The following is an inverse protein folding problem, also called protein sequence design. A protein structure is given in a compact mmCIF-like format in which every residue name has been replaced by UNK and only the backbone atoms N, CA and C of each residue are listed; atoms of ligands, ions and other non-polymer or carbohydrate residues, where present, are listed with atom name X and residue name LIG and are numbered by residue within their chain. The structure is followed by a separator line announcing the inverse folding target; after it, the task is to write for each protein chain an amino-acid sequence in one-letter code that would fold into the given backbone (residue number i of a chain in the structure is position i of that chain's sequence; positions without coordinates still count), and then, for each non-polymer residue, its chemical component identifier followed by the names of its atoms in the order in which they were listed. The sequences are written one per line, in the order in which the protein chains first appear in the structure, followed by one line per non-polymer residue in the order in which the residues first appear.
data_IF_041480598019
#
_entry.id   IF_041480598019
#
_cell.length_a   1.000
_cell.length_b   1.000
_cell.length_c   1.000
_cell.angle_alpha   90.00
_cell.angle_beta   90.00
_cell.angle_gamma   90.00
#
_symmetry.space_group_name_H-M   'P 1'
#
loop_
_entity.id
_entity.type
_entity.pdbx_description
1 polymer ?
#
# COMPACT_ATOMS: atom_id res chain seq x y z
N UNK A 1 -0.64 29.86 -3.08
CA UNK A 1 -1.27 29.01 -4.20
C UNK A 1 -1.04 27.04 -3.05
N UNK A 2 -2.06 26.81 -3.23
CA UNK A 2 -2.08 25.37 -2.65
C UNK A 2 -1.90 24.30 -3.67
N UNK A 3 -0.96 23.75 -3.36
CA UNK A 3 -0.45 22.60 -4.88
C UNK A 3 -1.13 21.97 -4.82
N UNK A 4 -2.39 21.47 -6.13
CA UNK A 4 -2.99 20.06 -6.13
C UNK A 4 -2.45 18.83 -5.41
N UNK A 5 -1.95 18.43 -5.20
CA UNK A 5 -1.21 17.73 -4.40
C UNK A 5 -1.36 17.64 -2.90
N UNK A 6 -1.84 18.80 -1.98
CA UNK A 6 -1.73 18.92 -0.90
C UNK A 6 -3.54 19.01 -0.76
N UNK A 7 -4.32 18.78 -1.85
CA UNK A 7 -5.94 19.07 -1.65
C UNK A 7 -6.40 17.24 -1.71
N UNK A 8 -5.41 16.62 -2.34
CA UNK A 8 -5.94 15.20 -2.41
C UNK A 8 -5.61 14.36 -1.72
N UNK A 9 -4.08 14.99 -0.65
CA UNK A 9 -4.11 14.20 0.82
C UNK A 9 -5.05 14.52 1.69
N UNK A 10 -5.55 15.54 1.54
CA UNK A 10 -7.35 16.11 1.93
C UNK A 10 -8.15 14.94 2.35
N UNK A 11 -8.46 14.67 1.10
CA UNK A 11 -9.55 14.22 0.27
C UNK A 11 -9.50 12.38 0.69
N UNK A 12 -8.17 11.70 0.46
CA UNK A 12 -7.82 10.78 1.19
C UNK A 12 -8.50 10.40 2.68
N UNK A 13 -7.46 11.39 3.35
CA UNK A 13 -8.26 11.36 4.78
C UNK A 13 -9.47 11.55 5.00
N UNK A 14 -10.25 12.38 4.76
CA UNK A 14 -11.62 12.62 4.45
C UNK A 14 -12.43 11.26 4.31
N UNK A 15 -11.76 10.42 3.01
CA UNK A 15 -12.43 9.52 2.47
C UNK A 15 -12.31 8.36 3.29
N UNK A 16 -11.71 8.15 4.25
CA UNK A 16 -11.38 6.92 5.14
C UNK A 16 -12.43 6.95 6.22
N UNK A 17 -13.03 8.15 6.31
CA UNK A 17 -13.99 8.67 7.66
C UNK A 17 -15.23 8.76 7.16
N UNK A 18 -15.97 8.46 6.05
CA UNK A 18 -17.17 8.81 6.12
C UNK A 18 -17.59 8.30 4.52
N UNK A 19 -17.91 7.31 4.85
CA UNK A 19 -19.19 6.08 4.13
C UNK A 19 -20.08 5.69 5.31
N UNK A 20 -20.77 5.79 5.74
CA UNK A 20 -22.33 5.20 6.28
C UNK A 20 -22.84 3.97 5.87
N UNK A 21 -22.62 3.01 6.53
CA UNK A 21 -22.71 1.51 5.98
C UNK A 21 -24.08 1.62 6.15
N UNK A 22 -24.96 1.90 5.32
CA UNK A 22 -26.21 1.23 5.72
C UNK A 22 -27.28 1.35 3.92
N UNK A 23 -26.55 0.07 3.27
CA UNK A 23 -27.77 -0.14 2.48
C UNK A 23 -27.50 -1.56 2.36
N UNK A 24 -28.22 -2.34 2.34
CA UNK A 24 -28.80 -3.69 2.77
C UNK A 24 -29.01 -4.11 1.33
N UNK A 25 -28.67 -4.61 0.25
CA UNK A 25 -29.39 -4.87 -0.80
C UNK A 25 -28.68 -6.77 -1.24
N UNK A 26 -29.40 -7.54 -1.47
CA UNK A 26 -29.74 -8.82 -1.54
C UNK A 26 -29.05 -8.62 -3.03
N UNK A 27 -28.06 -9.56 -3.72
CA UNK A 27 -28.34 -9.60 -5.17
C UNK A 27 -26.76 -9.80 -5.98
N UNK A 28 -26.43 -10.95 -6.00
CA UNK A 28 -25.26 -11.35 -6.46
C UNK A 28 -24.64 -10.42 -7.66
N UNK A 29 -24.27 -9.56 -7.98
CA UNK A 29 -23.58 -9.23 -9.29
C UNK A 29 -22.67 -10.54 -10.06
N UNK A 30 -23.05 -10.85 -11.25
CA UNK A 30 -22.53 -11.58 -11.96
C UNK A 30 -21.32 -10.72 -12.97
N UNK A 31 -19.79 -11.45 -12.81
CA UNK A 31 -18.61 -10.41 -13.67
C UNK A 31 -18.54 -11.64 -14.76
N UNK A 32 -18.10 -11.03 -15.75
CA UNK A 32 -17.76 -11.55 -16.76
C UNK A 32 -16.11 -11.60 -17.19
N UNK A 33 -15.21 -12.57 -17.69
CA UNK A 33 -13.87 -12.11 -17.64
C UNK A 33 -13.66 -10.84 -18.89
N UNK A 34 -12.02 -10.22 -18.62
CA UNK A 34 -11.71 -9.13 -19.18
C UNK A 34 -11.26 -9.24 -20.66
N UNK A 35 -11.37 -8.94 -21.33
CA UNK A 35 -11.02 -8.89 -23.06
C UNK A 35 -9.12 -9.13 -23.00
N UNK A 36 -8.50 -9.60 -24.01
CA UNK A 36 -7.28 -9.24 -24.27
C UNK A 36 -6.66 -8.38 -25.40
N UNK A 37 -5.22 -7.68 -25.17
CA UNK A 37 -4.45 -7.03 -25.77
C UNK A 37 -4.48 -5.88 -26.96
N UNK A 38 -3.82 -5.30 -27.65
CA UNK A 38 -2.69 -5.60 -28.21
C UNK A 38 -1.59 -5.34 -28.11
N UNK A 39 -0.49 -5.81 -29.05
CA UNK A 39 1.21 -6.14 -29.14
C UNK A 39 1.57 -5.07 -30.48
N UNK A 40 2.27 -4.32 -29.96
CA UNK A 40 3.06 -3.89 -31.59
C UNK A 40 4.78 -3.50 -31.12
N UNK A 41 4.84 -3.84 -32.56
CA UNK A 41 7.15 -4.52 -32.91
C UNK A 41 7.44 -3.30 -33.93
N UNK A 42 8.56 -3.32 -33.78
CA UNK A 42 9.23 -3.10 -34.73
C UNK A 42 10.12 -1.68 -34.37
N UNK A 43 11.21 -1.00 -35.02
CA UNK A 43 12.93 -1.91 -35.50
C UNK A 43 13.40 -0.65 -35.91
N UNK A 44 14.89 -1.26 -35.78
CA UNK A 44 16.34 -0.25 -36.19
C UNK A 44 16.69 0.26 -37.04
N UNK A 45 17.21 1.70 -37.20
CA UNK A 45 17.86 1.95 -38.12
C UNK A 45 19.72 2.53 -37.74
N UNK A 46 20.57 2.28 -38.10
CA UNK A 46 22.20 2.92 -37.91
C UNK A 46 22.44 3.62 -38.84
N UNK A 47 23.22 4.54 -38.68
CA UNK A 47 24.08 5.41 -39.87
C UNK A 47 25.16 6.18 -39.26
N UNK A 48 26.04 5.78 -40.27
CA UNK A 48 27.73 5.70 -39.49
C UNK A 48 28.29 7.23 -40.62
N UNK A 49 28.78 7.84 -40.57
CA UNK A 49 29.21 8.99 -40.96
C UNK A 49 30.46 9.61 -40.56
N UNK A 50 31.53 9.47 -42.01
CA UNK A 50 32.98 9.75 -41.43
C UNK A 50 33.27 10.64 -41.66
N UNK A 51 34.65 11.73 -41.08
CA UNK A 51 35.27 12.65 -41.32
C UNK A 51 36.02 13.32 -42.55
N UNK A 52 36.23 14.62 -42.83
CA UNK A 52 37.37 14.78 -42.93
C UNK A 52 38.24 15.49 -41.79
N UNK A 53 39.46 15.93 -41.82
CA UNK A 53 40.13 16.80 -41.07
C UNK A 53 40.11 18.08 -42.42
N UNK A 54 40.39 19.08 -41.44
CA UNK A 54 41.58 20.58 -42.35
C UNK A 54 41.65 21.34 -41.29
N UNK A 55 43.04 21.62 -40.93
CA UNK A 55 43.05 22.82 -40.09
C UNK A 55 43.36 24.63 -40.13
N UNK A 56 42.61 25.51 -39.97
CA UNK A 56 42.90 26.59 -39.99
C UNK A 56 42.43 27.45 -38.89
N UNK A 57 43.04 28.39 -37.92
CA UNK A 57 42.73 29.14 -36.98
C UNK A 57 42.10 30.56 -37.95
N UNK A 58 40.71 30.93 -37.27
CA UNK A 58 40.49 32.33 -37.43
C UNK A 58 39.05 31.99 -36.41
N UNK A 59 39.65 33.39 -35.09
CA UNK A 59 38.87 33.85 -34.36
C UNK A 59 37.47 34.49 -35.03
N UNK A 60 36.02 33.72 -35.03
CA UNK A 60 34.62 33.62 -34.67
C UNK A 60 34.41 33.92 -33.52
N UNK A 61 33.64 34.97 -33.45
CA UNK A 61 32.58 35.66 -32.26
C UNK A 61 32.00 34.30 -32.16
N UNK A 62 31.65 34.07 -30.80
CA UNK A 62 30.62 32.72 -30.52
C UNK A 62 29.07 33.69 -29.94
N UNK A 63 28.44 33.48 -31.39
CA UNK A 63 26.89 33.81 -31.37
C UNK A 63 26.50 32.37 -30.78
N UNK A 64 25.98 32.67 -29.50
CA UNK A 64 25.29 31.60 -28.73
C UNK A 64 23.97 30.85 -29.51
N UNK A 65 24.23 30.17 -30.43
CA UNK A 65 22.99 29.75 -31.46
C UNK A 65 22.46 28.81 -29.88
N UNK A 66 21.13 29.89 -29.89
CA UNK A 66 20.14 29.59 -28.80
C UNK A 66 19.19 28.28 -29.13
N UNK A 67 20.06 26.96 -29.08
CA UNK A 67 18.78 25.87 -29.09
C UNK A 67 18.04 26.13 -28.30
N UNK A 68 16.43 26.23 -29.20
CA UNK A 68 15.05 26.04 -28.33
C UNK A 68 14.97 24.66 -27.97
N UNK A 69 15.26 23.97 -27.10
CA UNK A 69 14.83 23.11 -26.20
C UNK A 69 13.39 22.86 -26.77
N UNK A 70 12.72 22.20 -27.51
CA UNK A 70 11.44 21.82 -27.20
C UNK A 70 11.11 20.96 -25.85
N UNK A 71 10.97 21.60 -25.04
CA UNK A 71 10.91 21.14 -23.89
C UNK A 71 8.98 20.49 -24.00
N UNK A 72 8.79 19.34 -24.44
CA UNK A 72 7.61 18.59 -24.39
C UNK A 72 7.18 18.90 -22.68
N UNK A 73 6.38 19.24 -22.61
CA UNK A 73 5.29 19.87 -21.43
C UNK A 73 4.75 18.07 -21.49
N UNK A 74 5.32 17.26 -20.69
CA UNK A 74 4.73 15.74 -20.35
C UNK A 74 3.24 15.86 -20.04
N UNK A 75 2.17 15.75 -20.94
CA UNK A 75 0.88 15.76 -20.81
C UNK A 75 0.60 14.80 -19.71
N UNK A 76 0.33 15.71 -18.51
CA UNK A 76 0.21 15.07 -17.14
C UNK A 76 -0.91 14.29 -16.80
N UNK A 77 -0.23 13.07 -17.26
CA UNK A 77 -1.86 12.18 -17.10
C UNK A 77 -2.01 12.17 -16.01
N UNK A 78 -3.41 11.60 -15.73
CA UNK A 78 -4.26 11.77 -14.27
C UNK A 78 -3.49 10.85 -13.48
N UNK A 79 -3.04 10.68 -12.04
CA UNK A 79 -2.87 9.69 -11.46
C UNK A 79 -2.94 8.97 -11.55
N UNK A 80 -2.30 7.59 -11.12
CA UNK A 80 -2.87 6.59 -10.53
C UNK A 80 -2.92 5.93 -9.37
N UNK A 81 -3.85 5.67 -8.28
CA UNK A 81 -3.31 5.30 -7.31
C UNK A 81 -3.30 3.48 -6.47
N UNK A 82 -2.00 3.31 -6.59
CA UNK A 82 -1.14 1.61 -5.99
C UNK A 82 -2.22 1.57 -4.41
N UNK A 83 -2.33 0.07 -4.23
CA UNK A 83 -2.47 -0.05 -2.98
C UNK A 83 -1.37 -1.13 -2.92
N UNK A 84 -0.81 -1.29 -1.84
CA UNK A 84 -0.31 -2.38 -1.32
C UNK A 84 -0.45 -2.49 -0.20
N UNK A 85 -0.93 -4.17 0.33
CA UNK A 85 -1.36 -4.16 1.61
C UNK A 85 -1.76 -5.96 2.01
N UNK A 86 -2.20 -6.09 3.40
CA UNK A 86 -2.71 -7.25 3.17
C UNK A 86 -4.57 -7.42 3.29
N UNK A 87 -5.20 -8.42 4.23
CA UNK A 87 -6.33 -9.09 3.94
C UNK A 87 -7.10 -7.43 4.17
N UNK A 88 -6.52 -6.34 5.27
CA UNK A 88 -7.74 -5.36 5.51
C UNK A 88 -7.74 -4.51 4.38
N UNK A 89 -6.81 -4.83 3.49
CA UNK A 89 -7.21 -3.71 2.21
C UNK A 89 -7.64 -4.90 1.09
N UNK A 90 -7.11 -5.73 0.90
CA UNK A 90 -7.79 -6.86 -0.52
C UNK A 90 -8.65 -6.88 -0.46
N UNK A 91 -9.55 -6.96 -1.63
CA UNK A 91 -10.69 -7.77 -2.61
C UNK A 91 -10.12 -9.31 -1.68
N UNK A 92 -11.66 -9.48 -1.01
CA UNK A 92 -11.91 -10.74 -0.80
C UNK A 92 -11.48 -10.46 0.83
N UNK A 93 -11.01 -9.42 1.56
CA UNK A 93 -10.73 -9.65 2.70
C UNK A 93 -9.52 -10.83 3.47
N UNK A 94 -10.50 -11.73 4.34
CA UNK A 94 -9.83 -11.54 5.31
C UNK A 94 -10.56 -13.31 4.94
N UNK A 95 -11.09 -13.36 3.92
CA UNK A 95 -12.05 -14.64 3.05
C UNK A 95 -13.61 -14.51 3.94
N UNK A 96 -14.74 -15.78 4.22
CA UNK A 96 -15.83 -15.55 4.40
C UNK A 96 -16.62 -14.42 5.00
N UNK A 97 -17.28 -13.61 4.16
CA UNK A 97 -18.10 -12.85 4.29
C UNK A 97 -17.44 -11.04 4.35
N UNK A 98 -16.01 -11.31 4.61
CA UNK A 98 -15.10 -9.93 4.76
C UNK A 98 -14.77 -9.56 3.72
N UNK A 99 -13.98 -7.91 3.73
CA UNK A 99 -14.08 -7.14 2.27
C UNK A 99 -12.96 -6.18 2.91
N UNK A 100 -11.84 -6.12 2.15
CA UNK A 100 -10.87 -4.89 2.50
C UNK A 100 -11.44 -3.56 2.20
N UNK A 101 -10.73 -2.70 2.76
CA UNK A 101 -10.77 -1.16 2.94
C UNK A 101 -10.95 -0.67 1.20
N UNK A 102 -10.06 -0.87 0.54
CA UNK A 102 -9.42 -1.15 -0.35
C UNK A 102 -10.15 -1.17 -1.77
N UNK A 103 -11.17 -1.66 -1.37
CA UNK A 103 -12.56 -1.91 -2.20
C UNK A 103 -13.44 -0.65 -2.14
N UNK A 104 -13.69 -0.07 -1.58
CA UNK A 104 -14.11 1.11 -1.41
C UNK A 104 -13.32 2.52 -1.94
N UNK A 105 -12.28 2.83 -1.85
CA UNK A 105 -11.31 3.70 -1.83
C UNK A 105 -11.70 4.84 -3.61
N UNK A 106 -11.95 3.58 -4.32
CA UNK A 106 -12.62 4.05 -5.62
C UNK A 106 -13.98 5.22 -5.55
N UNK A 107 -14.39 5.02 -4.83
CA UNK A 107 -15.94 5.68 -4.61
C UNK A 107 -16.00 6.53 -4.21
N UNK A 108 -14.25 7.20 -3.50
CA UNK A 108 -14.01 8.77 -3.02
C UNK A 108 -13.00 8.97 -3.57
N UNK A 109 -12.66 8.55 -5.04
CA UNK A 109 -11.50 9.50 -5.89
C UNK A 109 -12.33 9.23 -7.00
N UNK A 110 -11.72 10.66 -7.99
CA UNK A 110 -12.17 10.62 -9.59
C UNK A 110 -10.36 10.23 -10.13
N UNK A 111 -9.74 9.76 -9.49
CA UNK A 111 -9.06 9.06 -10.39
C UNK A 111 -8.63 7.51 -10.21
N UNK A 112 -7.98 7.10 -11.49
CA UNK A 112 -7.72 5.39 -11.22
C UNK A 112 -7.32 4.61 -9.96
N UNK A 113 -8.02 3.83 -9.69
CA UNK A 113 -7.53 2.55 -8.14
C UNK A 113 -7.29 1.88 -8.69
N UNK A 114 -6.05 1.09 -8.29
CA UNK A 114 -4.95 -0.20 -8.26
C UNK A 114 -4.96 -0.89 -7.22
N UNK A 115 -5.94 -1.94 -7.18
CA UNK A 115 -5.84 -2.40 -5.65
C UNK A 115 -5.25 -4.37 -5.58
N UNK A 116 -3.57 -4.11 -5.52
CA UNK A 116 -2.54 -5.06 -5.39
C UNK A 116 -2.73 -5.66 -3.88
N UNK A 117 -3.57 -5.11 -3.05
CA UNK A 117 -3.51 -5.96 -2.09
C UNK A 117 -3.28 -7.29 -1.82
N UNK A 118 -2.71 -8.29 -1.11
CA UNK A 118 -3.07 -9.56 -0.73
C UNK A 118 -3.46 -10.17 0.58
N UNK A 119 -4.15 -10.84 0.84
CA UNK A 119 -4.74 -11.43 1.87
C UNK A 119 -3.31 -12.30 2.61
N UNK A 120 -3.36 -12.09 4.12
CA UNK A 120 -1.87 -12.82 4.71
C UNK A 120 -1.14 -12.20 5.14
N UNK A 121 -0.35 -11.20 3.53
CA UNK A 121 0.75 -10.46 3.47
C UNK A 121 1.27 -9.91 4.87
N UNK A 122 2.90 -9.87 4.69
CA UNK A 122 3.38 -8.93 5.53
C UNK A 122 4.18 -7.89 4.68
N UNK A 123 5.08 -6.93 5.02
CA UNK A 123 6.24 -6.42 4.38
C UNK A 123 7.11 -7.36 4.09
N UNK A 124 7.43 -8.20 4.86
CA UNK A 124 8.39 -9.69 4.24
C UNK A 124 8.18 -10.68 3.52
N UNK A 125 7.10 -11.19 3.35
CA UNK A 125 6.10 -11.76 2.57
C UNK A 125 6.04 -11.32 1.40
N UNK A 126 5.24 -10.00 1.28
CA UNK A 126 4.65 -9.24 0.07
C UNK A 126 6.49 -8.99 -1.24
N UNK A 127 7.49 -8.46 -0.13
CA UNK A 127 8.81 -8.45 -1.00
C UNK A 127 9.48 -9.77 -1.42
N UNK A 128 9.43 -11.21 -0.54
CA UNK A 128 9.47 -12.66 -0.99
C UNK A 128 8.76 -12.72 -2.15
N UNK A 129 7.49 -12.46 -2.25
CA UNK A 129 6.93 -12.89 -3.65
C UNK A 129 7.04 -11.60 -4.64
N UNK A 130 8.01 -10.74 -4.87
CA UNK A 130 8.40 -9.90 -5.66
C UNK A 130 6.92 -8.90 -6.19
N UNK A 131 6.02 -8.79 -4.39
CA UNK A 131 5.03 -8.05 -5.38
C UNK A 131 5.34 -6.63 -5.58
N UNK A 132 6.13 -6.32 -4.68
CA UNK A 132 6.47 -5.09 -4.39
C UNK A 132 7.14 -4.50 -6.00
N UNK A 133 8.09 -5.52 -6.93
CA UNK A 133 8.14 -5.27 -8.04
C UNK A 133 7.49 -5.42 -9.05
N UNK A 134 5.90 -6.12 -9.02
CA UNK A 134 5.11 -6.13 -10.17
C UNK A 134 4.61 -4.62 -9.94
N UNK A 135 4.10 -4.20 -8.69
CA UNK A 135 4.06 -2.45 -9.07
C UNK A 135 4.95 -1.62 -9.93
N UNK A 136 5.89 -1.54 -8.93
CA UNK A 136 6.91 -1.30 -9.46
C UNK A 136 7.34 -1.27 -10.62
N UNK A 137 6.57 -1.79 -11.29
CA UNK A 137 7.29 -2.13 -13.31
C UNK A 137 5.61 -1.30 -13.97
N UNK A 138 4.92 -0.77 -13.35
CA UNK A 138 3.36 -0.12 -13.54
C UNK A 138 3.73 1.06 -13.49
N UNK A 139 4.29 1.33 -12.34
CA UNK A 139 4.20 2.51 -11.89
C UNK A 139 4.81 4.00 -13.06
N UNK A 140 3.69 4.89 -13.13
CA UNK A 140 4.89 6.14 -14.04
C UNK A 140 4.64 7.26 -12.21
N UNK A 141 6.02 8.52 -13.14
CA UNK A 141 5.97 9.63 -12.20
C UNK A 141 4.58 10.03 -12.36
N UNK A 142 4.47 10.51 -10.86
CA UNK A 142 3.39 11.30 -10.66
C UNK A 142 2.27 10.27 -10.10
N UNK A 143 2.23 8.92 -9.99
CA UNK A 143 1.27 8.06 -9.77
C UNK A 143 1.51 7.90 -7.99
N UNK A 144 0.30 7.48 -7.01
CA UNK A 144 0.58 7.70 -5.90
C UNK A 144 0.42 6.74 -5.73
N UNK A 145 1.28 5.46 -4.03
CA UNK A 145 0.96 4.49 -4.18
C UNK A 145 1.13 4.20 -2.35
N UNK A 146 -0.35 4.12 -2.00
CA UNK A 146 -0.85 3.93 -0.74
C UNK A 146 0.30 2.25 -0.08
N UNK A 147 1.08 2.25 1.05
CA UNK A 147 1.59 1.05 1.27
C UNK A 147 0.94 0.51 2.79
N UNK A 148 -0.01 -0.31 3.70
CA UNK A 148 0.37 -0.75 4.73
C UNK A 148 -0.05 -1.89 4.87
N UNK A 149 0.76 -1.99 6.14
CA UNK A 149 1.15 -3.48 7.00
C UNK A 149 1.39 -3.45 8.02
N UNK A 150 1.47 -4.43 9.04
CA UNK A 150 1.39 -4.57 10.53
C UNK A 150 0.61 -5.78 11.25
N UNK A 151 -0.33 -6.16 10.22
CA UNK A 151 -1.47 -7.60 10.50
C UNK A 151 -0.40 -9.05 10.59
N UNK A 152 0.80 -9.04 9.84
CA UNK A 152 0.95 -10.63 9.63
C UNK A 152 2.41 -10.41 9.40
N UNK A 153 2.99 -9.28 10.53
CA UNK A 153 4.30 -8.78 10.17
C UNK A 153 4.98 -9.14 11.63
N UNK A 154 3.69 -9.44 12.96
CA UNK A 154 4.67 -9.91 13.72
C UNK A 154 4.94 -11.52 13.96
N UNK A 155 5.38 -12.02 15.07
CA UNK A 155 5.50 -13.64 15.41
C UNK A 155 7.31 -13.51 15.52
N UNK A 156 7.24 -14.85 15.74
CA UNK A 156 8.95 -15.26 16.12
C UNK A 156 10.14 -15.42 14.56
N UNK A 157 11.30 -15.16 14.26
CA UNK A 157 11.60 -16.04 13.08
C UNK A 157 12.70 -16.97 13.20
N UNK A 158 13.26 -16.90 14.78
CA UNK A 158 14.33 -17.62 14.82
C UNK A 158 14.34 -19.09 15.48
N UNK A 159 13.01 -19.26 16.07
CA UNK A 159 12.73 -20.14 16.69
C UNK A 159 11.40 -20.89 15.71
N UNK A 160 10.58 -20.51 15.44
CA UNK A 160 8.93 -20.99 14.18
C UNK A 160 8.63 -19.17 13.31
N UNK A 161 9.63 -20.03 12.52
CA UNK A 161 9.18 -18.77 10.97
C UNK A 161 7.75 -19.45 10.00
N UNK A 162 7.04 -17.95 10.34
CA UNK A 162 5.93 -18.54 9.69
C UNK A 162 6.03 -18.25 7.99
N UNK A 163 6.61 -17.77 7.60
CA UNK A 163 7.48 -17.06 6.54
C UNK A 163 6.98 -15.82 6.57
N UNK A 164 6.43 -14.83 7.25
CA UNK A 164 5.63 -13.97 7.13
C UNK A 164 6.34 -12.65 8.17
N UNK A 165 6.39 -13.14 9.60
CA UNK A 165 7.29 -12.42 10.99
C UNK A 165 8.33 -11.80 10.34
N UNK A 166 8.40 -10.09 10.06
CA UNK A 166 10.07 -9.59 10.41
C UNK A 166 10.84 -10.10 11.28
N UNK A 167 12.15 -9.77 10.82
CA UNK A 167 12.98 -9.40 12.13
C UNK A 167 12.51 -8.05 12.98
N UNK A 168 12.44 -8.56 14.24
CA UNK A 168 12.14 -7.44 15.33
C UNK A 168 13.48 -6.45 15.22
N UNK A 169 13.18 -4.87 15.27
CA UNK A 169 14.19 -4.09 15.04
C UNK A 169 13.34 -2.81 14.14
N UNK A 170 14.12 -1.39 14.62
CA UNK A 170 13.84 -0.29 14.10
C UNK A 170 14.98 0.25 12.97
N UNK A 171 16.05 -0.26 12.63
CA UNK A 171 17.09 -0.02 12.09
C UNK A 171 17.17 -0.98 10.87
N UNK A 172 18.72 -1.59 10.68
CA UNK A 172 18.95 -2.41 9.54
C UNK A 172 19.19 -3.48 10.28
N UNK A 173 18.93 -4.38 11.22
CA UNK A 173 19.04 -5.69 11.97
C UNK A 173 18.60 -6.72 11.03
N UNK A 174 19.03 -7.61 11.18
CA UNK A 174 18.71 -8.85 10.39
C UNK A 174 18.68 -10.06 11.49
N UNK A 175 18.33 -11.00 11.28
CA UNK A 175 17.54 -12.39 11.81
C UNK A 175 17.44 -13.61 10.91
N UNK A 176 18.43 -14.35 11.51
CA UNK A 176 18.40 -16.02 10.74
C UNK A 176 16.98 -16.67 11.25
N UNK A 177 16.73 -17.07 10.33
CA UNK A 177 15.44 -17.61 10.58
C UNK A 177 15.53 -19.11 10.74
N UNK A 178 14.88 -19.91 11.20
CA UNK A 178 15.02 -21.08 11.31
C UNK A 178 15.53 -21.95 10.22
N UNK A 179 15.57 -21.62 8.40
CA UNK A 179 16.09 -22.10 7.85
C UNK A 179 16.75 -21.39 6.81
N UNK A 180 17.76 -21.12 7.68
CA UNK A 180 18.91 -20.17 7.53
C UNK A 180 18.77 -19.29 6.66
N UNK A 181 17.48 -18.81 6.23
CA UNK A 181 17.37 -17.81 5.36
C UNK A 181 17.65 -16.35 6.38
N UNK A 182 18.40 -15.20 5.31
CA UNK A 182 18.28 -14.11 6.49
C UNK A 182 16.79 -13.12 6.09
N UNK A 183 16.67 -12.40 7.26
CA UNK A 183 15.17 -12.02 7.08
C UNK A 183 15.55 -10.42 7.81
N UNK A 184 14.91 -9.25 7.29
CA UNK A 184 15.66 -8.22 7.48
C UNK A 184 14.22 -7.26 8.35
N UNK A 185 14.51 -5.98 8.75
CA UNK A 185 13.38 -5.42 9.49
C UNK A 185 12.10 -4.92 8.65
N UNK A 186 11.03 -4.84 9.35
CA UNK A 186 9.91 -3.97 9.16
C UNK A 186 10.40 -2.64 7.91
N UNK A 187 11.09 -1.62 8.73
CA UNK A 187 11.32 -0.38 8.13
C UNK A 187 12.21 -0.78 7.03
N UNK A 188 13.37 -1.76 6.95
CA UNK A 188 14.02 -2.20 6.06
C UNK A 188 13.62 -2.54 4.86
N UNK A 189 12.38 -3.46 4.65
CA UNK A 189 11.91 -3.83 3.74
C UNK A 189 10.87 -2.75 2.86
N UNK A 190 10.13 -1.79 4.07
CA UNK A 190 9.24 -1.03 3.33
C UNK A 190 9.83 0.18 2.93
N UNK A 191 11.30 1.33 3.47
CA UNK A 191 12.25 2.21 3.05
C UNK A 191 12.82 1.09 1.68
N UNK A 192 13.26 0.10 1.48
CA UNK A 192 13.87 -0.20 0.24
C UNK A 192 12.51 -0.28 -1.15
N UNK A 193 11.41 -0.51 -0.62
CA UNK A 193 10.45 -0.50 -1.66
C UNK A 193 9.81 0.78 -2.34
N UNK A 194 9.79 1.93 -0.80
CA UNK A 194 9.37 2.84 -0.96
C UNK A 194 10.58 3.71 -1.86
N UNK A 195 12.01 3.91 -1.89
CA UNK A 195 12.96 4.65 -2.65
C UNK A 195 12.83 4.30 -3.67
N UNK A 196 12.55 2.90 -4.24
CA UNK A 196 12.31 2.25 -5.64
C UNK A 196 11.18 2.93 -6.40
N UNK A 197 10.10 2.97 -5.63
CA UNK A 197 8.77 3.33 -5.89
C UNK A 197 9.13 5.48 -6.22
N UNK A 198 9.92 5.74 -5.37
CA UNK A 198 10.13 7.14 -5.60
C UNK A 198 11.13 7.43 -6.47
N UNK A 199 12.19 6.30 -6.76
CA UNK A 199 12.76 6.33 -8.14
C UNK A 199 12.15 6.48 -9.35
N UNK A 200 11.15 5.81 -9.50
CA UNK A 200 10.17 5.80 -10.62
C UNK A 200 9.32 7.43 -10.47
N UNK A 201 9.43 8.18 -9.85
CA UNK A 201 8.91 9.50 -9.57
C UNK A 201 7.15 9.57 -8.75
N UNK A 202 7.02 8.69 -8.32
CA UNK A 202 6.00 8.27 -7.05
C UNK A 202 5.84 8.77 -6.13
N UNK A 203 4.48 9.46 -5.54
CA UNK A 203 4.34 9.46 -4.59
C UNK A 203 3.88 8.72 -3.38
N UNK A 204 5.05 8.06 -2.10
CA UNK A 204 4.24 7.35 -1.58
C UNK A 204 4.01 7.65 -0.02
N UNK A 205 2.64 6.73 0.04
CA UNK A 205 2.07 7.07 1.67
C UNK A 205 2.25 5.69 2.32
N UNK A 206 2.94 5.79 3.27
CA UNK A 206 3.29 5.18 4.73
C UNK A 206 1.81 5.11 5.14
N UNK A 207 1.04 4.45 5.53
CA UNK A 207 0.03 4.06 6.35
C UNK A 207 0.24 3.29 7.35
N UNK A 208 -0.02 3.66 8.34
CA UNK A 208 -0.62 2.85 9.77
C UNK A 208 -1.74 1.02 9.73
N UNK A 209 -1.30 0.48 10.39
CA UNK A 209 -2.39 -0.45 9.94
C UNK A 209 -3.10 -0.28 10.93
N UNK A 210 -4.48 -0.71 10.14
CA UNK A 210 -5.98 -0.73 10.97
C UNK A 210 -6.07 -1.22 12.57
N UNK A 211 -6.79 -0.88 13.25
CA UNK A 211 -6.94 -1.71 14.34
C UNK A 211 -7.55 -2.79 14.20
N UNK A 212 -7.09 -4.07 15.05
CA UNK A 212 -8.30 -5.03 15.10
C UNK A 212 -10.16 -4.49 16.27
N UNK A 213 -10.66 -5.68 16.33
CA UNK A 213 -11.71 -4.79 17.36
C UNK A 213 -11.31 -4.33 18.55
N UNK A 214 -11.17 -2.80 18.38
CA UNK A 214 -10.95 -2.43 19.83
C UNK A 214 -12.28 -2.10 20.86
N UNK A 215 -12.75 -3.00 20.05
CA UNK A 215 -14.08 -2.84 21.20
C UNK A 215 -14.89 -4.54 22.05
N UNK A 216 -13.86 -5.26 21.42
CA UNK A 216 -14.47 -7.00 21.84
C UNK A 216 -14.39 -6.74 23.27
N UNK A 217 -13.84 -6.17 23.84
CA UNK A 217 -14.13 -6.33 25.39
C UNK A 217 -15.35 -5.53 26.32
N UNK A 218 -16.23 -5.10 24.88
CA UNK A 218 -17.19 -4.36 25.77
C UNK A 218 -16.99 -3.06 25.44
N UNK A 219 -15.82 -2.76 25.98
CA UNK A 219 -15.16 -1.02 26.29
C UNK A 219 -14.21 -0.58 24.67
N UNK A 220 -14.35 0.18 24.17
CA UNK A 220 -13.64 0.48 22.83
C UNK A 220 -11.91 1.05 23.50
N UNK A 221 -11.06 0.37 23.38
CA UNK A 221 -9.65 1.05 23.67
C UNK A 221 -8.40 0.98 22.81
N UNK A 222 -7.67 1.31 21.94
CA UNK A 222 -6.71 1.61 21.23
C UNK A 222 -5.33 1.94 21.55
N UNK A 223 -4.54 1.26 21.38
CA UNK A 223 -2.94 1.16 21.74
C UNK A 223 -2.30 0.98 20.09
N UNK A 224 -1.71 2.06 19.42
CA UNK A 224 -1.08 1.69 18.07
C UNK A 224 0.47 0.24 18.02
N UNK A 225 0.17 -0.08 17.63
CA UNK A 225 1.19 -1.12 17.19
C UNK A 225 2.54 -0.69 17.22
N UNK A 226 3.57 -1.51 17.35
CA UNK A 226 5.02 -0.90 17.37
C UNK A 226 5.28 -0.52 15.47
N UNK A 227 4.42 -1.28 14.46
CA UNK A 227 4.61 -0.94 13.50
C UNK A 227 3.91 0.32 12.69
N UNK A 228 3.27 0.84 13.54
CA UNK A 228 3.05 2.33 13.54
C UNK A 228 3.98 3.29 13.27
N UNK A 229 4.95 3.13 14.65
CA UNK A 229 6.51 4.14 14.43
C UNK A 229 7.28 3.38 13.70
N UNK A 230 7.19 2.44 13.29
CA UNK A 230 8.09 1.98 11.94
C UNK A 230 8.06 2.66 11.00
N UNK A 231 6.53 2.85 10.41
CA UNK A 231 6.22 3.54 9.18
C UNK A 231 6.51 5.01 9.30
N UNK A 232 6.38 5.77 10.41
CA UNK A 232 6.86 7.30 10.50
C UNK A 232 8.64 7.10 10.36
N UNK A 233 9.27 6.55 10.79
CA UNK A 233 10.75 6.29 10.65
C UNK A 233 10.41 5.50 9.35
N UNK A 234 9.73 5.31 8.26
CA UNK A 234 10.39 4.64 7.11
C UNK A 234 9.98 6.10 6.15
N UNK A 235 9.26 6.83 6.41
CA UNK A 235 8.74 8.11 6.00
C UNK A 235 10.01 9.40 6.22
N UNK A 236 10.71 9.08 7.42
CA UNK A 236 11.34 10.08 7.54
C UNK A 236 12.73 9.51 6.84
N UNK A 237 12.92 8.03 6.49
CA UNK A 237 14.19 7.61 5.49
C UNK A 237 14.12 8.09 4.38
N UNK A 238 13.01 7.87 3.90
CA UNK A 238 12.36 8.01 2.29
C UNK A 238 12.49 9.55 1.51
N UNK A 239 12.13 10.69 2.98
CA UNK A 239 12.33 12.09 2.63
C UNK A 239 10.88 12.62 1.91
N UNK A 240 11.01 13.44 0.79
CA UNK A 240 9.92 14.81 0.80
C UNK A 240 9.03 13.84 0.23
N UNK A 241 9.16 13.13 -0.82
CA UNK A 241 8.43 12.17 -1.76
C UNK A 241 7.66 11.14 -0.85
N UNK A 242 7.92 10.62 0.15
CA UNK A 242 7.15 9.57 1.29
C UNK A 242 5.73 10.63 2.41
N UNK A 243 5.08 10.46 2.51
CA UNK A 243 3.94 10.94 3.52
C UNK A 243 3.35 9.71 4.68
N UNK A 244 3.33 10.31 5.69
CA UNK A 244 2.46 9.12 7.03
C UNK A 244 0.95 9.87 7.29
N UNK A 245 0.10 8.28 7.00
CA UNK A 245 -0.70 8.35 7.35
C UNK A 245 -1.28 7.70 8.72
N UNK A 246 -1.67 7.99 9.64
CA UNK A 246 -2.02 6.98 10.83
C UNK A 246 -3.82 6.50 11.09
N UNK A 247 -3.55 5.56 9.65
CA UNK A 247 -5.24 5.27 9.16
C UNK A 247 -5.24 4.85 10.84
N UNK A 248 -4.80 3.74 11.61
CA UNK A 248 -5.06 3.30 12.71
C UNK A 248 -6.14 3.95 13.89
N UNK A 249 -4.92 4.92 14.21
CA UNK A 249 -5.72 6.04 14.84
C UNK A 249 -7.14 6.80 14.31
N UNK A 250 -6.87 7.16 13.13
CA UNK A 250 -8.13 7.46 12.26
C UNK A 250 -9.44 6.27 12.59
N UNK A 251 -9.41 5.58 12.36
CA UNK A 251 -10.34 4.38 12.40
C UNK A 251 -10.91 4.12 13.81
N UNK A 252 -9.70 3.86 15.13
CA UNK A 252 -9.96 3.70 16.39
C UNK A 252 -11.14 4.99 16.88
N UNK A 253 -10.68 5.98 16.79
CA UNK A 253 -11.45 7.26 17.00
C UNK A 253 -13.16 6.82 16.16
N UNK A 254 -13.18 6.70 14.96
CA UNK A 254 -14.70 6.91 14.70
C UNK A 254 -15.43 5.31 15.27
N UNK A 255 -14.32 4.15 15.87
CA UNK A 255 -15.19 3.27 16.22
C UNK A 255 -15.52 3.70 17.69
N UNK A 256 -14.92 4.23 18.49
CA UNK A 256 -14.89 4.83 19.51
C UNK A 256 -16.39 5.91 19.66
N UNK A 257 -16.77 6.49 18.60
CA UNK A 257 -18.01 6.92 18.61
C UNK A 257 -19.18 6.11 18.18
N UNK A 258 -18.68 5.05 17.34
CA UNK A 258 -20.18 4.48 16.98
C UNK A 258 -20.25 3.06 18.14
N UNK A 259 -19.27 3.10 19.01
CA UNK A 259 -19.78 2.82 20.37
C UNK A 259 -19.13 0.68 20.20
N UNK A 260 -19.19 0.16 21.02
CA UNK A 260 -19.23 -1.89 21.39
C UNK A 260 -19.90 -1.87 20.14
N UNK A 261 -21.05 -1.45 20.27
CA UNK A 261 -22.41 -2.71 19.90
C UNK A 261 -22.22 -2.58 18.25
N UNK A 262 -22.04 -1.26 17.40
CA UNK A 262 -22.03 -0.94 16.01
C UNK A 262 -20.87 -2.19 15.45
N UNK A 263 -19.50 -1.47 16.51
CA UNK A 263 -17.84 -1.90 15.64
C UNK A 263 -17.64 -3.33 15.99
N UNK A 264 -19.00 -3.95 17.08
CA UNK A 264 -18.74 -6.10 17.02
C UNK A 264 -19.55 -6.60 15.63
N UNK A 265 -20.44 -5.69 15.31
CA UNK A 265 -21.06 -6.30 14.13
C UNK A 265 -20.19 -5.94 12.77
N UNK A 266 -19.09 -5.22 12.71
CA UNK A 266 -18.23 -5.15 11.89
C UNK A 266 -16.98 -7.05 11.56
N UNK A 267 -17.40 -7.18 12.62
CA UNK A 267 -16.01 -8.33 12.96
C UNK A 267 -16.93 -9.97 12.91
N UNK A 268 -17.96 -9.99 12.22
CA UNK A 268 -18.69 -11.13 12.15
C UNK A 268 -17.86 -12.72 12.43
N UNK A 269 -16.86 -12.60 12.36
CA UNK A 269 -16.01 -14.27 12.75
C UNK A 269 -15.01 -13.98 13.89
N UNK A 270 -15.40 -12.73 15.35
CA UNK A 270 -14.72 -12.94 16.26
C UNK A 270 -15.93 -13.66 16.95
N UNK A 271 -14.94 -14.99 17.57
CA UNK A 271 -16.40 -15.73 18.60
C UNK A 271 -16.83 -15.37 19.70
N UNK A 272 -18.31 -15.13 19.51
CA UNK A 272 -19.51 -15.24 20.45
C UNK A 272 -20.45 -16.27 19.90
N UNK A 273 -20.41 -16.97 18.57
CA UNK A 273 -20.81 -17.47 18.28
C UNK A 273 -20.60 -19.49 18.80
N UNK A 274 -18.94 -18.98 18.67
CA UNK A 274 -18.36 -20.37 19.82
C UNK A 274 -18.97 -21.07 20.45
N UNK A 275 -18.53 -19.68 21.70
CA UNK A 275 -18.96 -19.79 23.37
C UNK A 275 -20.60 -19.88 23.53
N UNK A 276 -21.47 -19.32 22.69
CA UNK A 276 -22.61 -19.62 23.57
C UNK A 276 -23.42 -21.26 22.59
N UNK A 277 -22.59 -21.87 21.78
CA UNK A 277 -23.08 -22.87 21.18
C UNK A 277 -21.91 -23.97 21.86
N UNK A 278 -20.96 -23.99 22.59
CA UNK A 278 -20.13 -24.47 23.85
C UNK A 278 -21.24 -24.51 24.98
N UNK A 279 -21.49 -23.71 25.35
CA UNK A 279 -22.69 -23.58 26.59
C UNK A 279 -24.07 -24.05 26.69
N UNK A 280 -24.45 -24.03 25.48
CA UNK A 280 -26.14 -24.27 25.42
C UNK A 280 -26.21 -25.87 24.98
N UNK A 281 -24.77 -26.34 24.43
CA UNK A 281 -25.16 -28.14 24.07
C UNK A 281 -24.76 -28.44 25.19
N UNK A 282 -24.73 -28.21 26.05
CA UNK A 282 -23.74 -29.04 27.37
C UNK A 282 -24.45 -29.54 28.62
N UNK A 283 -25.58 -29.32 29.24
CA UNK A 283 -26.35 -29.85 29.76
C UNK A 283 -27.74 -30.94 29.30
N UNK A 284 -26.76 -31.77 28.84
CA UNK A 284 -27.88 -33.28 28.70
C UNK A 284 -27.24 -34.57 28.28
N UNK A 285 -26.28 -35.03 29.28
CA UNK A 285 -25.57 -35.79 29.50
C UNK A 285 -24.44 -36.03 30.84
N UNK A 286 -25.51 -35.95 31.97
CA UNK A 286 -25.09 -36.70 33.08
C UNK A 286 -26.50 -36.85 33.91
#
# INVERSE_FOLDING_TARGET
MKTTSGLVLATLAASASAAPFNHWFGGKPQWGPPSTAPTESTSYTTGVATAPDTSSSAAASSVVAGSSAKVFAAASSSPTVYMCGDSTMALGGGGTGTQGWGVYLPYSLNIPVINDAKAGRSARSYTTENRFGAVINTIKSGDIVIIEFGHNDGGTVTTTDNLRSDCYGAGSETCTSVTGAIVQTYPTYLTNATNLMIAKGAHVIISSPTPDNICETGTCTYTSPRFTAYGKSVVEKAGSMASFIDHGTYLANEYTKLGATTVNTYYPMITLTLHLLQQTLLPACL
#
